data_IF_915899891755
#
_entry.id   IF_915899891755
#
_cell.length_a   1.000
_cell.length_b   1.000
_cell.length_c   1.000
_cell.angle_alpha   90.00
_cell.angle_beta   90.00
_cell.angle_gamma   90.00
#
_symmetry.space_group_name_H-M   'P 1'
#
loop_
_entity.id
_entity.type
_entity.pdbx_description
1 polymer ?
#
# COMPACT_ATOMS: atom_id res chain seq x y z
N UNK A 1 11.15 -2.70 15.10
CA UNK A 1 11.28 -3.01 14.12
C UNK A 1 12.22 -4.00 13.93
N UNK A 2 13.48 -4.24 14.87
CA UNK A 2 14.62 -5.44 14.95
C UNK A 2 13.79 -6.61 15.07
N UNK A 3 12.70 -6.68 16.19
CA UNK A 3 11.97 -7.78 16.20
C UNK A 3 11.03 -8.48 15.07
N UNK A 4 10.29 -7.38 14.46
CA UNK A 4 9.79 -7.89 12.96
C UNK A 4 10.73 -8.55 12.37
N UNK A 5 12.14 -7.86 12.03
CA UNK A 5 13.18 -8.11 10.88
C UNK A 5 13.89 -9.82 11.74
N UNK A 6 13.73 -9.61 12.79
CA UNK A 6 13.95 -10.77 13.41
C UNK A 6 12.66 -12.14 12.76
N UNK A 7 11.14 -11.99 12.72
CA UNK A 7 10.55 -13.07 12.49
C UNK A 7 10.68 -13.20 10.92
N UNK A 8 11.53 -12.46 10.11
CA UNK A 8 11.77 -13.13 8.67
C UNK A 8 12.65 -13.77 8.34
N UNK A 9 12.73 -14.87 7.19
CA UNK A 9 13.18 -15.76 7.05
C UNK A 9 14.77 -15.16 6.90
N UNK A 10 15.95 -15.89 6.67
CA UNK A 10 17.55 -15.49 6.86
C UNK A 10 17.86 -14.91 5.54
N UNK A 11 17.58 -15.39 4.10
CA UNK A 11 17.20 -14.50 2.98
C UNK A 11 16.46 -13.35 2.71
N UNK A 12 15.54 -13.33 3.67
CA UNK A 12 14.91 -11.44 3.31
C UNK A 12 15.12 -10.86 4.31
N UNK A 13 15.69 -11.57 5.59
CA UNK A 13 16.34 -10.27 6.37
C UNK A 13 17.83 -9.84 5.84
N UNK A 14 18.58 -10.81 5.21
CA UNK A 14 20.10 -10.13 4.87
C UNK A 14 19.95 -9.43 3.77
N UNK A 15 18.87 -9.52 2.70
CA UNK A 15 18.45 -8.86 1.67
C UNK A 15 17.85 -7.31 2.17
N UNK A 16 17.01 -7.39 3.19
CA UNK A 16 16.30 -5.43 3.49
C UNK A 16 17.60 -5.17 4.26
N UNK A 17 18.31 -5.72 4.77
CA UNK A 17 19.33 -4.69 5.69
C UNK A 17 20.73 -4.67 4.66
N UNK A 18 20.46 -5.18 3.77
CA UNK A 18 21.97 -4.67 2.57
C UNK A 18 21.02 -3.46 1.63
N UNK A 19 19.68 -3.66 1.24
CA UNK A 19 19.06 -2.42 0.36
C UNK A 19 18.97 -1.04 1.59
N UNK A 20 18.59 -1.63 2.97
CA UNK A 20 18.28 -0.24 3.83
C UNK A 20 19.81 0.10 4.51
N UNK A 21 21.05 -0.58 3.86
CA UNK A 21 22.38 0.20 4.46
C UNK A 21 22.73 1.64 3.98
N UNK A 22 22.40 1.88 3.30
CA UNK A 22 22.77 3.24 2.88
C UNK A 22 21.42 3.87 3.55
N UNK A 23 21.49 5.38 3.73
CA UNK A 23 20.86 6.66 4.31
C UNK A 23 19.41 6.61 3.33
N UNK A 24 18.48 6.45 4.30
CA UNK A 24 17.06 6.92 3.06
C UNK A 24 16.88 8.04 2.82
N UNK A 25 15.69 8.28 2.47
CA UNK A 25 14.49 9.76 2.31
C UNK A 25 14.47 9.89 3.79
N UNK A 26 14.52 10.87 4.37
CA UNK A 26 14.11 11.67 4.98
C UNK A 26 12.12 11.39 5.01
N UNK A 27 11.36 11.06 6.35
CA UNK A 27 10.34 10.77 6.53
C UNK A 27 9.22 11.64 7.31
N UNK A 28 8.51 12.14 6.79
CA UNK A 28 7.15 13.40 7.31
C UNK A 28 5.58 12.70 7.37
N UNK A 29 5.05 12.25 8.42
CA UNK A 29 3.65 12.29 8.53
C UNK A 29 3.16 13.47 9.05
N UNK A 30 1.96 13.85 7.86
CA UNK A 30 1.53 14.75 8.16
C UNK A 30 -0.44 14.61 7.84
N UNK A 31 -1.21 15.49 8.61
CA UNK A 31 -2.68 15.50 8.20
C UNK A 31 -3.25 16.47 7.12
N UNK A 32 -2.35 17.31 6.71
CA UNK A 32 -2.45 17.55 5.43
C UNK A 32 -1.47 17.48 4.10
N UNK A 33 -2.18 17.89 3.12
CA UNK A 33 -0.84 17.92 2.41
C UNK A 33 -1.05 18.91 0.80
N UNK A 34 -2.08 20.25 1.28
CA UNK A 34 -2.24 21.17 0.38
C UNK A 34 -1.39 21.92 -0.30
N UNK A 35 -0.34 21.95 0.33
CA UNK A 35 1.30 22.57 0.26
C UNK A 35 1.73 21.74 -1.04
N UNK A 36 1.57 20.37 -1.06
CA UNK A 36 2.54 19.47 -1.85
C UNK A 36 1.96 18.90 -2.44
N UNK A 37 0.46 19.67 -3.03
CA UNK A 37 -0.32 18.78 -3.79
C UNK A 37 -0.30 17.99 -5.05
N UNK A 38 0.39 19.17 -6.13
CA UNK A 38 0.83 19.33 -7.24
C UNK A 38 1.77 17.59 -7.32
N UNK A 39 2.69 17.55 -6.12
CA UNK A 39 3.72 16.31 -6.34
C UNK A 39 3.20 15.50 -5.74
N UNK A 40 2.16 14.80 -4.69
CA UNK A 40 1.22 14.33 -4.57
C UNK A 40 0.60 13.52 -6.00
N UNK A 41 0.15 14.85 -6.58
CA UNK A 41 -0.43 13.95 -7.75
C UNK A 41 0.44 13.62 -9.44
N UNK A 42 1.30 14.07 -9.34
CA UNK A 42 2.74 13.97 -10.10
C UNK A 42 2.65 12.14 -9.44
N UNK A 43 2.93 12.23 -8.47
CA UNK A 43 3.60 10.70 -8.22
C UNK A 43 2.66 9.34 -8.10
N UNK A 44 1.38 10.04 -7.53
CA UNK A 44 0.20 9.55 -7.91
C UNK A 44 -0.24 8.93 -9.31
N UNK A 45 -0.05 9.56 -10.30
CA UNK A 45 -0.62 9.62 -11.94
C UNK A 45 0.64 8.60 -12.14
N UNK A 46 1.92 8.90 -11.71
CA UNK A 46 3.37 8.56 -12.16
C UNK A 46 3.23 6.82 -12.08
N UNK A 47 2.58 6.71 -10.93
CA UNK A 47 2.51 5.24 -10.35
C UNK A 47 1.23 5.19 -11.15
N UNK A 48 0.41 5.11 -11.11
CA UNK A 48 -1.05 4.78 -11.61
C UNK A 48 -0.55 4.94 -13.53
N UNK A 49 0.00 5.52 -13.90
CA UNK A 49 0.36 5.26 -15.67
C UNK A 49 1.28 3.57 -15.99
N UNK A 50 1.99 2.83 -14.78
CA UNK A 50 2.75 1.61 -14.59
C UNK A 50 1.69 0.56 -14.03
N UNK A 51 0.45 0.93 -13.50
CA UNK A 51 -0.15 0.01 -13.14
C UNK A 51 -0.75 -1.01 -13.88
N UNK A 52 -0.64 -2.34 -13.91
CA UNK A 52 -1.26 -3.30 -14.84
C UNK A 52 -2.87 -3.00 -14.80
N UNK A 53 -3.43 -2.59 -14.03
CA UNK A 53 -4.91 -3.03 -13.89
C UNK A 53 -5.38 -1.06 -13.31
N UNK A 54 -5.49 -0.40 -14.20
CA UNK A 54 -6.48 0.77 -13.83
C UNK A 54 -7.93 0.69 -13.57
N UNK A 55 -8.55 0.42 -12.41
CA UNK A 55 -9.96 0.67 -11.98
C UNK A 55 -10.65 2.12 -11.73
N UNK A 56 -9.67 3.01 -10.88
CA UNK A 56 -10.31 4.45 -11.24
C UNK A 56 -9.17 5.59 -11.35
N UNK A 57 -9.37 6.57 -11.95
CA UNK A 57 -8.65 7.94 -11.18
C UNK A 57 -9.01 9.04 -10.44
N UNK A 58 -8.24 8.92 -9.36
CA UNK A 58 -8.45 9.88 -8.15
C UNK A 58 -8.80 11.16 -8.62
N UNK A 59 -9.41 12.14 -8.31
CA UNK A 59 -9.60 13.56 -8.46
C UNK A 59 -8.34 13.93 -7.07
N UNK A 60 -7.62 14.85 -7.23
CA UNK A 60 -6.79 15.67 -6.34
C UNK A 60 -7.46 16.28 -4.98
N UNK A 61 -8.69 16.69 -4.76
CA UNK A 61 -9.85 16.73 -4.14
C UNK A 61 -9.93 15.39 -2.73
N UNK A 62 -9.84 14.18 -4.10
CA UNK A 62 -10.00 12.78 -3.01
C UNK A 62 -8.96 12.54 -1.80
N UNK A 63 -7.51 13.36 -1.88
CA UNK A 63 -6.53 13.17 -1.17
C UNK A 63 -6.58 14.12 0.09
N UNK A 64 -6.71 14.95 -0.33
CA UNK A 64 -7.18 16.73 0.28
C UNK A 64 -8.43 16.25 1.28
N UNK A 65 -9.24 15.78 0.71
CA UNK A 65 -10.47 15.60 1.67
C UNK A 65 -10.81 14.09 2.73
N UNK A 66 -9.91 13.31 2.29
CA UNK A 66 -10.01 12.15 2.88
C UNK A 66 -9.19 12.63 4.51
N UNK A 67 -7.53 13.40 4.31
CA UNK A 67 -7.17 13.67 5.24
C UNK A 67 -8.02 14.55 5.85
N UNK A 68 -8.79 15.59 5.03
CA UNK A 68 -9.96 16.60 6.60
C UNK A 68 -10.49 15.78 6.52
N UNK A 69 -11.41 14.69 6.10
CA UNK A 69 -12.56 14.07 6.46
C UNK A 69 -12.34 13.29 7.72
N UNK A 70 -11.23 12.60 7.75
CA UNK A 70 -10.69 11.62 8.74
C UNK A 70 -9.94 11.86 9.59
N UNK A 71 -10.46 12.63 10.51
CA UNK A 71 -8.98 13.56 10.91
C UNK A 71 -8.86 12.45 12.25
N UNK A 72 -7.43 12.51 12.77
CA UNK A 72 -7.07 11.24 13.42
C UNK A 72 -6.98 9.66 13.04
N UNK A 73 -7.81 9.52 11.76
CA UNK A 73 -7.61 8.70 11.08
C UNK A 73 -7.19 8.21 9.66
N UNK A 74 -6.99 8.98 9.36
CA UNK A 74 -6.06 9.62 7.91
C UNK A 74 -4.55 9.68 8.19
N UNK A 75 -3.59 9.72 7.52
CA UNK A 75 -2.04 10.42 7.87
C UNK A 75 -1.64 9.81 6.01
N UNK A 76 -0.82 10.63 5.76
CA UNK A 76 -0.22 10.94 4.40
C UNK A 76 1.72 10.57 5.47
N UNK A 77 2.28 10.24 4.74
CA UNK A 77 3.71 9.64 4.90
C UNK A 77 4.63 10.78 3.73
N UNK A 78 5.04 11.39 3.56
CA UNK A 78 5.83 12.50 2.38
C UNK A 78 7.22 11.97 2.61
N UNK A 79 8.13 11.38 1.75
CA UNK A 79 9.29 10.90 1.43
C UNK A 79 10.25 11.73 0.95
N UNK A 80 11.35 12.47 1.66
CA UNK A 80 12.15 13.75 1.00
C UNK A 80 13.60 13.21 0.74
N UNK A 81 14.13 13.29 -0.07
CA UNK A 81 15.35 13.51 -1.25
C UNK A 81 15.94 14.42 -1.02
N UNK A 82 16.44 15.54 0.11
CA UNK A 82 16.84 16.65 -0.80
C UNK A 82 15.55 17.70 -0.18
N UNK A 83 15.21 18.19 -1.07
CA UNK A 83 14.28 19.21 -1.15
C UNK A 83 12.88 18.52 -2.14
N UNK A 84 13.13 17.56 -2.70
CA UNK A 84 11.95 16.84 -3.47
C UNK A 84 11.74 15.98 -3.06
N UNK A 85 9.90 15.85 -2.62
CA UNK A 85 9.03 14.70 -2.67
C UNK A 85 9.07 13.66 -3.91
N UNK A 86 9.76 12.54 -3.57
CA UNK A 86 10.07 11.35 -4.08
C UNK A 86 9.11 10.10 -4.16
N UNK A 87 8.65 10.42 -3.16
CA UNK A 87 7.02 9.13 -2.04
C UNK A 87 6.26 10.01 -1.42
N UNK A 88 4.92 9.10 -1.32
CA UNK A 88 4.08 9.27 -0.68
C UNK A 88 3.55 8.01 -0.28
N UNK A 89 2.83 8.22 1.13
CA UNK A 89 2.19 6.99 1.59
C UNK A 89 0.36 7.46 2.30
N UNK A 90 -0.25 7.61 1.47
CA UNK A 90 -1.43 7.66 2.25
C UNK A 90 -2.05 6.21 3.03
N UNK A 91 -2.46 6.47 4.29
CA UNK A 91 -2.83 5.41 4.88
C UNK A 91 -4.27 5.63 5.96
N UNK A 92 -5.10 4.82 6.30
CA UNK A 92 -6.01 4.75 7.24
C UNK A 92 -5.61 4.07 8.24
N UNK A 93 -6.19 4.90 9.39
CA UNK A 93 -6.02 4.42 11.17
C UNK A 93 -7.36 3.80 11.70
N UNK A 94 -7.46 2.86 12.19
CA UNK A 94 -8.24 2.48 13.40
C UNK A 94 -7.36 2.18 14.54
N UNK A 95 -8.35 1.45 15.42
CA UNK A 95 -7.60 1.26 16.62
C UNK A 95 -7.08 -0.05 16.39
N UNK A 96 -7.38 -1.14 15.55
CA UNK A 96 -6.97 -2.18 15.49
C UNK A 96 -5.82 -2.29 14.11
N UNK A 97 -6.08 -1.47 13.18
CA UNK A 97 -5.56 -2.03 11.82
C UNK A 97 -4.89 -0.30 11.25
N UNK A 98 -3.60 -0.52 10.89
CA UNK A 98 -3.49 0.60 9.57
C UNK A 98 -4.01 -0.14 8.23
N UNK A 99 -3.97 0.58 7.22
CA UNK A 99 -4.68 0.23 6.15
C UNK A 99 -3.74 1.11 5.19
N UNK A 100 -2.82 0.42 4.44
CA UNK A 100 -1.98 1.16 3.32
C UNK A 100 -2.71 1.31 2.46
N UNK A 101 -3.36 2.26 1.76
CA UNK A 101 -4.36 2.84 0.82
C UNK A 101 -3.84 3.21 -0.64
N UNK A 102 -2.75 4.29 -0.81
CA UNK A 102 -2.46 4.44 -1.80
C UNK A 102 -0.57 4.97 -1.47
N UNK A 103 -0.12 3.79 -2.25
CA UNK A 103 1.61 4.50 -2.40
C UNK A 103 1.94 4.48 -3.90
N UNK A 104 2.44 6.41 -3.97
CA UNK A 104 2.93 6.55 -4.98
C UNK A 104 4.50 7.34 -5.16
N UNK A 105 5.31 7.09 -5.92
CA UNK A 105 6.25 7.28 -6.43
C UNK A 105 7.26 7.25 -7.64
N UNK A 106 8.42 8.22 -7.35
CA UNK A 106 9.33 8.11 -8.54
C UNK A 106 10.17 7.30 -8.72
N UNK A 107 9.97 6.52 -10.33
CA UNK A 107 10.42 5.01 -10.59
C UNK A 107 12.06 5.20 -10.17
N UNK A 108 12.80 6.65 -10.75
CA UNK A 108 14.37 6.45 -10.68
C UNK A 108 14.75 6.38 -8.92
N UNK A 109 14.19 7.33 -8.40
CA UNK A 109 14.47 7.15 -6.83
C UNK A 109 13.89 6.06 -6.10
N UNK A 110 12.92 5.07 -6.26
CA UNK A 110 12.33 4.07 -5.95
C UNK A 110 13.55 2.78 -6.15
N UNK A 111 14.38 2.73 -7.39
CA UNK A 111 15.29 2.01 -7.69
C UNK A 111 15.99 2.45 -6.68
N UNK A 112 17.04 3.57 -6.80
CA UNK A 112 18.43 4.01 -5.52
C UNK A 112 17.97 4.47 -4.11
N UNK A 113 16.79 4.10 -3.80
CA UNK A 113 16.52 4.07 -2.37
C UNK A 113 15.45 2.71 -1.67
N UNK A 114 15.49 2.22 -2.75
CA UNK A 114 14.70 0.64 -2.11
C UNK A 114 13.32 1.26 -1.61
N UNK A 115 12.43 2.19 -2.45
CA UNK A 115 11.43 2.74 -1.42
C UNK A 115 10.54 1.98 -1.22
N UNK A 116 10.19 1.03 -2.14
CA UNK A 116 9.28 0.00 -1.79
C UNK A 116 9.46 -1.05 -0.14
N UNK A 117 10.69 -1.11 0.20
CA UNK A 117 11.13 -1.25 1.20
C UNK A 117 11.21 -0.87 2.65
N UNK A 118 11.25 0.86 1.81
CA UNK A 118 11.46 1.72 2.95
C UNK A 118 10.25 2.28 3.40
N UNK A 119 9.19 2.09 2.44
CA UNK A 119 8.05 2.92 2.92
C UNK A 119 7.26 1.38 3.79
N UNK A 120 7.59 -0.03 3.21
CA UNK A 120 7.02 -0.34 4.49
C UNK A 120 7.32 -0.75 5.82
N UNK A 121 8.63 -0.85 5.93
CA UNK A 121 9.11 -0.47 7.16
C UNK A 121 8.71 0.78 8.43
N UNK A 122 8.65 1.78 7.39
CA UNK A 122 7.81 3.22 7.77
C UNK A 122 6.30 2.69 8.40
N UNK A 123 5.55 1.72 7.83
CA UNK A 123 4.74 1.42 8.13
C UNK A 123 4.43 0.72 9.17
N UNK A 124 5.79 -0.46 9.34
CA UNK A 124 5.77 -1.54 10.74
C UNK A 124 5.56 -0.63 11.56
N UNK A 125 6.97 0.50 11.46
CA UNK A 125 7.59 1.47 12.64
C UNK A 125 6.21 2.24 13.32
N UNK A 126 5.65 2.93 12.04
CA UNK A 126 4.58 3.21 13.03
C UNK A 126 3.43 2.83 13.33
N UNK A 127 3.37 1.35 13.41
CA UNK A 127 2.16 0.54 14.06
C UNK A 127 3.02 -0.09 15.12
N UNK A 128 4.27 -0.08 15.34
CA UNK A 128 5.09 -0.61 16.57
C UNK A 128 5.25 0.81 17.18
N UNK A 129 5.14 1.96 17.06
CA UNK A 129 4.95 3.08 17.91
C UNK A 129 3.56 3.57 18.39
N UNK A 130 2.91 3.08 17.61
CA UNK A 130 1.16 3.83 17.71
C UNK A 130 0.71 2.36 18.07
N UNK A 131 1.71 0.94 19.19
CA UNK A 131 0.82 -0.03 19.15
C UNK A 131 -0.56 -0.37 18.32
N UNK A 132 -0.60 -0.30 17.01
CA UNK A 132 -1.78 -0.65 16.39
C UNK A 132 -1.37 -2.58 15.70
N UNK A 133 -2.22 -3.31 16.28
CA UNK A 133 -1.54 -4.78 15.74
C UNK A 133 -1.88 -5.27 14.60
N UNK A 134 -2.24 -4.72 13.64
CA UNK A 134 -2.52 -4.93 12.09
C UNK A 134 -1.93 -4.17 11.17
N UNK A 135 -1.47 -4.39 10.13
CA UNK A 135 -0.68 -3.92 9.04
C UNK A 135 -1.34 -3.87 7.68
N UNK A 136 -2.22 -3.58 7.09
CA UNK A 136 -3.10 -4.55 6.26
C UNK A 136 -2.21 -3.35 4.56
N UNK A 137 -1.64 -4.16 4.26
CA UNK A 137 -0.95 -3.79 2.71
C UNK A 137 -1.54 -3.66 1.34
N UNK A 138 -2.86 -4.27 1.60
CA UNK A 138 -3.93 -3.99 0.34
C UNK A 138 -3.55 -4.81 -0.60
N UNK A 139 -4.33 -5.17 -1.92
CA UNK A 139 -3.75 -6.04 -2.34
C UNK A 139 -2.52 -5.90 -3.67
N UNK A 140 -2.40 -6.63 -4.63
CA UNK A 140 -1.23 -6.69 -5.16
C UNK A 140 0.43 -7.19 -4.97
N UNK A 141 0.98 -7.49 -5.54
CA UNK A 141 2.46 -8.09 -4.90
C UNK A 141 2.58 -9.06 -3.92
N UNK A 142 1.39 -10.43 -4.20
CA UNK A 142 1.15 -10.88 -3.35
C UNK A 142 2.93 -12.09 -3.18
N UNK A 143 3.89 -11.93 -3.79
CA UNK A 143 5.29 -12.26 -3.97
C UNK A 143 5.92 -11.82 -2.84
N UNK A 144 6.26 -10.38 -3.04
CA UNK A 144 6.67 -9.76 -2.45
C UNK A 144 6.50 -9.13 -0.73
N UNK A 145 5.12 -9.55 -0.80
CA UNK A 145 4.20 -9.42 0.72
C UNK A 145 4.33 -10.76 1.69
N UNK A 146 4.41 -11.92 0.61
CA UNK A 146 4.55 -13.26 1.58
C UNK A 146 6.06 -13.06 2.13
N UNK A 147 6.82 -12.68 1.45
CA UNK A 147 8.28 -12.83 1.24
C UNK A 147 8.35 -11.89 2.95
N UNK A 148 7.69 -10.77 3.12
CA UNK A 148 7.73 -9.98 4.36
C UNK A 148 7.20 -9.94 5.48
N UNK A 149 6.81 -11.63 5.26
CA UNK A 149 5.94 -12.23 6.53
C UNK A 149 4.58 -11.84 6.18
N UNK A 150 4.10 -11.68 5.41
CA UNK A 150 2.16 -11.20 4.94
C UNK A 150 1.59 -12.42 4.61
N UNK A 151 0.21 -12.53 5.49
CA UNK A 151 -0.68 -13.33 5.46
C UNK A 151 -1.53 -13.18 5.44
N UNK A 152 -2.44 -14.10 4.52
CA UNK A 152 -3.92 -13.93 3.89
C UNK A 152 -5.01 -13.92 4.59
N UNK A 153 -5.78 -13.30 4.21
CA UNK A 153 -6.60 -12.66 5.35
C UNK A 153 -7.80 -12.65 3.65
N UNK A 154 -8.84 -13.72 4.33
CA UNK A 154 -10.34 -13.74 2.87
C UNK A 154 -11.05 -12.37 3.01
N UNK A 155 -11.05 -11.81 2.15
CA UNK A 155 -11.87 -10.24 1.50
C UNK A 155 -12.89 -10.35 0.95
N UNK A 156 -13.92 -9.75 1.00
CA UNK A 156 -15.32 -9.86 0.14
C UNK A 156 -15.57 -8.36 -0.64
N UNK A 157 -15.76 -8.68 -1.86
CA UNK A 157 -15.68 -7.79 -2.70
C UNK A 157 -17.47 -7.67 -3.18
N UNK A 158 -18.01 -6.37 -2.85
CA UNK A 158 -19.23 -6.16 -3.32
C UNK A 158 -19.45 -5.48 -4.58
N UNK A 159 -20.04 -6.21 -5.73
CA UNK A 159 -20.94 -5.11 -6.79
C UNK A 159 -22.15 -4.59 -6.71
N UNK A 160 -22.41 -3.47 -7.26
CA UNK A 160 -23.70 -3.34 -7.34
C UNK A 160 -23.89 -2.34 -8.20
N UNK A 161 -24.80 -2.71 -9.31
CA UNK A 161 -25.24 -1.58 -10.55
C UNK A 161 -26.56 -1.16 -10.25
N UNK A 162 -26.87 0.28 -10.84
CA UNK A 162 -28.06 0.83 -10.87
C UNK A 162 -29.09 0.06 -11.52
N UNK A 163 -28.93 -0.62 -12.87
CA UNK A 163 -29.78 -0.98 -13.76
C UNK A 163 -29.77 -2.79 -12.59
N UNK A 164 -30.93 -3.04 -12.52
CA UNK A 164 -31.53 -4.37 -11.95
C UNK A 164 -31.54 -5.55 -13.16
N UNK A 165 -31.10 -5.61 -13.87
CA UNK A 165 -31.01 -6.03 -14.99
C UNK A 165 -29.79 -6.67 -15.16
N UNK A 166 -28.62 -5.48 -14.94
CA UNK A 166 -27.11 -5.84 -14.88
C UNK A 166 -26.75 -6.09 -13.29
N UNK A 167 -27.75 -5.67 -12.71
CA UNK A 167 -27.26 -6.56 -11.69
C UNK A 167 -27.13 -8.25 -11.26
N UNK A 168 -28.60 -8.68 -12.35
CA UNK A 168 -29.05 -10.49 -12.51
C UNK A 168 -27.67 -10.91 -12.74
N UNK A 169 -27.58 -10.46 -14.45
CA UNK A 169 -26.13 -10.61 -15.01
C UNK A 169 -24.87 -10.39 -13.96
N UNK A 170 -24.54 -9.59 -13.06
CA UNK A 170 -23.45 -9.74 -12.28
C UNK A 170 -23.39 -10.86 -11.03
N UNK A 171 -24.72 -11.40 -10.58
CA UNK A 171 -24.71 -12.49 -9.93
C UNK A 171 -24.50 -13.73 -10.36
N UNK A 172 -24.61 -14.00 -11.81
CA UNK A 172 -24.48 -15.13 -12.89
C UNK A 172 -22.83 -14.65 -13.12
N UNK A 173 -22.16 -14.02 -12.79
CA UNK A 173 -20.88 -13.76 -13.72
C UNK A 173 -20.28 -14.07 -12.41
N UNK A 174 -20.30 -13.71 -10.89
CA UNK A 174 -19.74 -13.84 -10.13
C UNK A 174 -19.42 -15.50 -9.69
N UNK A 175 -19.95 -16.40 -10.17
CA UNK A 175 -19.83 -17.87 -9.62
C UNK A 175 -18.98 -18.40 -10.54
N UNK A 176 -18.39 -17.57 -11.64
CA UNK A 176 -17.24 -17.61 -12.58
C UNK A 176 -16.09 -17.18 -12.78
N UNK A 177 -16.35 -16.05 -11.62
CA UNK A 177 -15.31 -14.98 -11.27
C UNK A 177 -14.36 -15.35 -9.89
N UNK A 178 -13.33 -16.03 -10.20
CA UNK A 178 -12.37 -16.12 -8.76
C UNK A 178 -11.20 -15.73 -9.31
N UNK A 179 -11.17 -14.43 -8.44
CA UNK A 179 -9.64 -13.56 -8.37
C UNK A 179 -8.46 -14.22 -7.75
N UNK A 180 -9.26 -15.10 -6.61
CA UNK A 180 -8.00 -16.12 -6.13
C UNK A 180 -6.92 -16.37 -6.93
N UNK A 181 -7.02 -17.06 -8.33
CA UNK A 181 -6.42 -18.17 -9.05
C UNK A 181 -5.80 -17.13 -9.87
N UNK A 182 -6.30 -15.98 -10.26
CA UNK A 182 -5.42 -14.62 -11.50
C UNK A 182 -3.87 -14.54 -10.88
N UNK A 183 -3.36 -14.62 -9.71
CA UNK A 183 -2.25 -14.34 -9.09
C UNK A 183 -1.17 -15.89 -8.65
N UNK A 184 -0.43 -16.17 -9.69
CA UNK A 184 0.38 -17.55 -9.43
C UNK A 184 0.82 -17.62 -8.08
N UNK A 185 1.42 -16.50 -7.09
CA UNK A 185 1.94 -16.49 -5.66
C UNK A 185 0.40 -17.05 -5.11
N UNK A 186 -1.05 -16.35 -5.27
CA UNK A 186 -1.86 -16.32 -4.15
C UNK A 186 -2.39 -17.88 -4.20
N UNK A 187 -2.25 -18.24 -5.37
CA UNK A 187 -3.01 -19.64 -5.78
C UNK A 187 -1.87 -20.78 -5.00
N UNK A 188 -0.60 -20.62 -5.26
CA UNK A 188 -0.07 -21.31 -4.66
C UNK A 188 0.12 -21.62 -2.67
N UNK A 189 0.16 -20.32 -2.46
CA UNK A 189 -0.08 -20.16 -0.57
C UNK A 189 -1.71 -20.86 -0.60
N UNK A 190 -2.51 -20.79 -1.29
CA UNK A 190 -4.18 -21.32 -0.95
C UNK A 190 -3.55 -22.85 -1.10
N UNK A 191 -3.37 -23.28 -1.94
CA UNK A 191 -2.95 -24.84 -2.07
C UNK A 191 -2.38 -25.50 -0.91
N UNK A 192 -1.64 -25.00 -0.09
CA UNK A 192 -0.78 -25.20 1.07
C UNK A 192 -1.20 -25.46 2.64
N UNK A 193 -2.90 -24.38 2.68
CA UNK A 193 -3.67 -24.15 3.35
C UNK A 193 -4.42 -25.49 3.41
#
# INVERSE_FOLDING_TARGET
VEAYLGSLCKATRKDLRRKLRAPGPRVEWRHTIDDVLPEVMRLYEDTLSRADLQFERLPARYFTGILEQLQGRAVCALYWVDERLVAFNLVLLDQHRLIDKFFGHDREFSRAYSLYFRYWLTNVDYCIAHKIPVYECGQEGYASKLRLGCEFQGNSMFFRHRNRLVNGLLKLVKMYIRPDRSDPAMAAAISET
#
